data_IF_437816684558
#
_entry.id   IF_437816684558
#
_cell.length_a   1.000
_cell.length_b   1.000
_cell.length_c   1.000
_cell.angle_alpha   90.00
_cell.angle_beta   90.00
_cell.angle_gamma   90.00
#
_symmetry.space_group_name_H-M   'P 1'
#
loop_
_entity.id
_entity.type
_entity.pdbx_description
1 polymer ?
#
# COMPACT_ATOMS: atom_id res chain seq x y z
N UNK A 1 -6.15 3.10 10.47
CA UNK A 1 -7.03 2.75 9.71
C UNK A 1 -6.12 2.76 8.14
N UNK A 2 -5.27 3.64 8.00
CA UNK A 2 -4.43 3.69 6.86
C UNK A 2 -3.62 2.12 6.02
N UNK A 3 -3.14 1.57 6.97
CA UNK A 3 -2.66 0.15 6.72
C UNK A 3 -3.58 -0.59 5.90
N UNK A 4 -4.47 -0.68 5.90
CA UNK A 4 -5.98 -1.21 5.27
C UNK A 4 -6.48 -0.55 4.08
N UNK A 5 -6.59 0.27 4.21
CA UNK A 5 -6.45 1.13 3.10
C UNK A 5 -5.15 0.85 1.76
N UNK A 6 -4.22 1.26 2.16
CA UNK A 6 -2.68 0.80 1.71
C UNK A 6 -2.82 -0.90 1.08
N UNK A 7 -3.53 -1.87 2.21
CA UNK A 7 -3.12 -3.08 1.94
C UNK A 7 -4.55 -3.41 0.73
N UNK A 8 -5.62 -3.01 0.70
CA UNK A 8 -6.52 -2.92 -0.07
C UNK A 8 -6.68 -2.40 -1.65
N UNK A 9 -6.10 -1.24 -1.63
CA UNK A 9 -5.26 -0.58 -2.96
C UNK A 9 -4.25 -1.79 -3.48
N UNK A 10 -3.26 -2.41 -2.80
CA UNK A 10 -2.76 -3.34 -3.77
C UNK A 10 -3.55 -4.52 -4.09
N UNK A 11 -3.82 -4.93 -3.23
CA UNK A 11 -4.81 -6.37 -3.22
C UNK A 11 -6.15 -6.16 -4.17
N UNK A 12 -6.94 -5.25 -4.33
CA UNK A 12 -7.96 -4.81 -5.29
C UNK A 12 -7.03 -4.64 -7.04
N UNK A 13 -5.92 -3.94 -7.09
CA UNK A 13 -5.36 -3.76 -8.29
C UNK A 13 -4.90 -5.35 -8.62
N UNK A 14 -3.94 -6.07 -7.67
CA UNK A 14 -3.68 -7.59 -8.64
C UNK A 14 -5.38 -8.08 -8.79
N UNK A 15 -6.20 -8.29 -8.18
CA UNK A 15 -7.29 -8.40 -8.51
C UNK A 15 -8.23 -8.02 -10.04
N UNK A 16 -7.45 -7.22 -10.32
CA UNK A 16 -7.90 -6.52 -11.55
C UNK A 16 -7.07 -6.97 -12.50
N UNK A 17 -5.55 -7.26 -12.35
CA UNK A 17 -4.98 -8.16 -13.18
C UNK A 17 -5.06 -9.59 -13.08
N UNK A 18 -6.09 -10.31 -12.68
CA UNK A 18 -6.49 -11.76 -12.60
C UNK A 18 -5.75 -12.21 -12.07
N UNK A 19 -5.08 -11.60 -11.04
CA UNK A 19 -3.91 -12.90 -10.11
C UNK A 19 -4.41 -12.89 -8.67
N UNK A 20 -4.21 -14.05 -8.43
CA UNK A 20 -5.10 -14.64 -7.17
C UNK A 20 -3.61 -14.61 -6.42
N UNK A 21 -3.26 -13.15 -5.41
CA UNK A 21 -2.11 -13.39 -4.55
C UNK A 21 -2.34 -12.96 -2.91
N UNK A 22 -1.32 -13.33 -1.91
CA UNK A 22 -1.38 -13.20 -0.80
C UNK A 22 -0.66 -11.68 -0.87
N UNK A 23 -0.92 -11.20 0.06
CA UNK A 23 -0.43 -9.35 0.07
C UNK A 23 -0.31 -9.46 1.51
N UNK A 24 1.21 -9.91 2.27
CA UNK A 24 1.18 -9.64 3.44
C UNK A 24 1.88 -7.68 3.64
N UNK A 25 1.99 -7.35 5.17
CA UNK A 25 2.70 -6.24 5.11
C UNK A 25 4.35 -6.36 5.99
N UNK A 26 5.05 -5.89 5.52
CA UNK A 26 6.33 -5.98 5.53
C UNK A 26 6.79 -5.60 7.00
N UNK A 27 6.51 -4.14 6.57
CA UNK A 27 6.82 -3.00 7.49
C UNK A 27 6.03 -1.81 7.10
N UNK A 28 5.86 -1.43 8.34
CA UNK A 28 4.82 -0.24 8.24
C UNK A 28 6.09 1.20 9.16
N UNK A 29 5.97 2.54 8.44
CA UNK A 29 6.46 3.42 9.07
C UNK A 29 5.12 4.63 8.97
N UNK A 30 5.19 5.22 10.16
CA UNK A 30 4.36 6.38 10.70
C UNK A 30 4.66 7.61 11.42
N UNK A 31 5.03 8.27 10.22
CA UNK A 31 5.26 10.01 10.98
C UNK A 31 4.26 10.50 11.16
N UNK A 32 4.13 10.92 12.08
CA UNK A 32 2.97 12.35 13.12
C UNK A 32 3.83 13.59 12.88
N UNK A 33 3.39 14.19 12.43
CA UNK A 33 3.69 16.02 12.28
C UNK A 33 2.70 16.57 13.43
N UNK A 34 1.60 16.10 13.51
CA UNK A 34 1.02 16.55 14.58
C UNK A 34 -0.06 15.87 15.34
N UNK A 35 -0.24 16.08 16.44
CA UNK A 35 -1.18 15.58 17.39
C UNK A 35 -2.66 15.25 17.08
N UNK A 36 -2.81 14.38 16.68
CA UNK A 36 -4.48 14.00 15.88
C UNK A 36 -5.16 13.85 17.29
N UNK A 37 -6.43 14.91 17.84
CA UNK A 37 -7.32 14.87 18.75
C UNK A 37 -8.97 14.25 18.51
N UNK A 38 -9.16 13.90 17.15
CA UNK A 38 -10.42 13.93 16.48
C UNK A 38 -10.25 12.57 15.60
N UNK A 39 -11.27 12.48 14.53
CA UNK A 39 -11.38 11.99 13.41
C UNK A 39 -10.43 12.35 12.32
N UNK A 40 -9.81 11.59 11.96
CA UNK A 40 -8.94 11.95 10.82
C UNK A 40 -9.43 10.48 9.58
N UNK A 41 -8.92 11.29 8.02
CA UNK A 41 -9.44 10.48 7.14
C UNK A 41 -8.04 10.17 6.36
N UNK A 42 -8.04 8.98 6.09
CA UNK A 42 -6.79 8.50 5.14
C UNK A 42 -6.59 7.80 4.10
N UNK A 43 -6.09 8.41 2.89
CA UNK A 43 -5.74 7.94 1.47
C UNK A 43 -4.43 7.82 1.59
N UNK A 44 -4.76 6.25 0.29
CA UNK A 44 -3.72 5.25 0.32
C UNK A 44 -3.70 5.21 -1.12
N UNK A 45 -1.83 5.48 -1.56
CA UNK A 45 -1.54 5.81 -3.17
C UNK A 45 0.32 4.71 -3.31
N UNK A 46 0.09 4.82 -4.41
CA UNK A 46 1.28 3.81 -4.91
C UNK A 46 2.41 4.89 -4.52
N UNK A 47 3.66 4.55 -3.95
CA UNK A 47 4.47 5.92 -3.83
C UNK A 47 5.46 6.42 -5.18
N UNK A 48 5.06 5.30 -6.15
CA UNK A 48 5.19 5.64 -7.29
C UNK A 48 4.82 4.68 -8.50
N UNK A 49 3.52 5.13 -8.94
CA UNK A 49 2.79 4.30 -9.50
C UNK A 49 3.81 3.66 -11.19
N UNK A 50 4.50 4.63 -11.33
CA UNK A 50 5.44 3.85 -12.83
C UNK A 50 6.25 2.69 -12.31
N UNK A 51 6.19 1.88 -10.92
CA UNK A 51 6.88 1.06 -10.46
C UNK A 51 5.93 -0.78 -10.62
N UNK A 52 4.66 0.01 -11.02
CA UNK A 52 3.59 -1.36 -11.12
C UNK A 52 3.79 -2.13 -11.99
N UNK A 53 4.25 -1.76 -13.37
CA UNK A 53 4.44 -2.70 -14.67
C UNK A 53 5.83 -3.65 -13.96
N UNK A 54 7.02 -2.76 -13.39
CA UNK A 54 8.13 -3.63 -13.25
C UNK A 54 7.53 -5.02 -12.29
N UNK A 55 6.90 -4.30 -10.72
CA UNK A 55 6.39 -5.25 -9.91
C UNK A 55 5.37 -6.66 -10.66
N UNK A 56 4.58 -6.36 -11.18
CA UNK A 56 4.17 -7.05 -11.84
C UNK A 56 5.08 -8.20 -12.65
N UNK A 57 5.85 -7.32 -13.42
CA UNK A 57 6.86 -8.42 -14.32
C UNK A 57 8.01 -9.20 -13.01
N UNK A 58 7.99 -9.00 -12.01
CA UNK A 58 8.82 -9.48 -11.23
C UNK A 58 7.93 -10.47 -10.26
N UNK A 59 6.53 -10.01 -9.79
CA UNK A 59 5.63 -11.21 -9.09
C UNK A 59 5.49 -12.20 -10.24
N UNK A 60 5.08 -12.03 -11.54
CA UNK A 60 4.60 -13.46 -12.31
C UNK A 60 6.02 -14.14 -12.55
N UNK A 61 7.31 -13.45 -12.74
CA UNK A 61 8.55 -14.80 -12.66
C UNK A 61 8.83 -15.35 -11.52
N UNK A 62 8.80 -14.65 -10.38
CA UNK A 62 9.65 -14.60 -9.28
C UNK A 62 8.49 -15.56 -8.24
N UNK A 63 7.42 -15.49 -8.47
CA UNK A 63 6.34 -15.49 -8.00
C UNK A 63 6.36 -14.80 -6.31
N UNK A 64 6.95 -13.60 -6.72
CA UNK A 64 7.33 -12.87 -5.26
C UNK A 64 7.88 -11.30 -5.61
N UNK A 65 7.43 -10.50 -4.96
CA UNK A 65 7.37 -9.25 -5.44
C UNK A 65 6.90 -7.94 -4.27
N UNK A 66 7.62 -6.78 -4.64
CA UNK A 66 7.40 -6.10 -3.05
C UNK A 66 7.43 -4.96 -3.71
N UNK A 67 6.51 -4.00 -3.47
CA UNK A 67 6.25 -2.45 -3.66
C UNK A 67 5.64 -1.65 -2.32
N UNK A 68 5.66 -0.23 -2.46
CA UNK A 68 5.68 0.81 -1.34
C UNK A 68 4.72 1.41 -1.40
N UNK A 69 3.79 1.34 -0.56
CA UNK A 69 2.74 2.19 -0.63
C UNK A 69 2.91 3.38 0.40
N UNK A 70 2.22 4.50 -0.06
CA UNK A 70 2.38 5.62 0.59
C UNK A 70 0.66 6.07 1.24
N UNK A 71 0.25 6.37 2.46
CA UNK A 71 -0.92 7.28 2.66
C UNK A 71 -0.66 8.45 3.07
N UNK A 72 -1.76 9.69 2.78
CA UNK A 72 -1.10 10.68 3.74
C UNK A 72 -2.74 10.98 4.60
N UNK A 73 -2.28 10.77 5.79
CA UNK A 73 -3.40 11.45 7.14
C UNK A 73 -3.77 12.75 7.02
N UNK A 74 -5.00 13.01 6.55
CA UNK A 74 -5.77 14.18 6.82
C UNK A 74 -6.51 14.57 7.46
N UNK A 75 -6.17 15.70 8.72
CA UNK A 75 -7.16 16.26 9.56
C UNK A 75 -7.81 17.39 9.32
N UNK A 76 -8.85 18.15 9.50
CA UNK A 76 -9.36 19.56 9.42
C UNK A 76 -8.68 20.21 7.59
N UNK A 77 -8.51 19.36 7.02
CA UNK A 77 -8.03 19.84 5.41
C UNK A 77 -6.49 19.87 5.40
N UNK A 78 -5.48 19.17 6.72
CA UNK A 78 -4.26 19.47 6.24
C UNK A 78 -3.97 18.03 6.60
N UNK A 79 -2.39 17.72 5.92
CA UNK A 79 -1.86 16.63 5.70
C UNK A 79 -1.13 16.61 7.06
N UNK A 80 -1.50 15.84 8.07
CA UNK A 80 -0.64 15.77 9.70
C UNK A 80 -0.13 14.78 9.96
N UNK A 81 -0.06 13.80 8.97
CA UNK A 81 0.61 12.78 9.06
C UNK A 81 1.32 12.04 7.89
N UNK A 82 1.97 11.60 8.03
CA UNK A 82 2.22 9.93 6.43
C UNK A 82 2.55 8.84 6.84
N UNK A 83 1.91 8.03 6.46
CA UNK A 83 2.34 6.20 6.46
C UNK A 83 3.06 5.66 5.65
N UNK A 84 4.39 5.23 5.38
CA UNK A 84 4.67 4.35 4.39
C UNK A 84 4.68 3.12 4.60
N UNK A 85 4.20 2.01 3.79
CA UNK A 85 4.30 0.82 4.28
C UNK A 85 4.56 0.11 2.96
N UNK A 86 5.36 -1.22 3.28
CA UNK A 86 5.90 -1.89 1.99
C UNK A 86 5.33 -3.08 2.49
N UNK A 87 4.93 -3.59 1.32
CA UNK A 87 4.04 -4.99 0.68
C UNK A 87 4.97 -6.06 -0.04
N UNK A 88 4.43 -7.31 0.41
CA UNK A 88 5.07 -8.17 -0.54
C UNK A 88 3.76 -9.27 -0.82
N UNK A 89 4.14 -9.16 -1.89
CA UNK A 89 2.75 -9.84 -3.05
C UNK A 89 3.53 -11.14 -3.48
N UNK A 90 2.68 -12.66 -2.81
CA UNK A 90 3.33 -13.66 -2.90
C UNK A 90 1.98 -14.40 -4.03
N UNK A 91 2.14 -14.82 -5.37
CA UNK A 91 1.17 -15.52 -6.49
C UNK A 91 0.90 -16.76 -6.20
N UNK A 92 -0.09 -17.23 -5.78
CA UNK A 92 -0.47 -18.41 -5.21
C UNK A 92 -0.81 -19.35 -6.33
N UNK A 93 -0.28 -20.35 -5.89
CA UNK A 93 -0.41 -21.64 -6.88
C UNK A 93 -1.99 -22.40 -6.81
N UNK A 94 -2.40 -21.98 -7.84
CA UNK A 94 -3.63 -22.41 -8.16
C UNK A 94 -3.34 -24.37 -8.75
#
# INVERSE_FOLDING_TARGET
MGILAAWSLVHLRLLDEGLICEVVIQSNQMDYDRPITGTFAASSSLSDPAAWPAFLKILTRRRLARIEVRSELIFEEKVVGRLSGRFVAFLQES
#
